data_IF_151200415776
#
_entry.id   IF_151200415776
#
_cell.length_a   1.000
_cell.length_b   1.000
_cell.length_c   1.000
_cell.angle_alpha   90.00
_cell.angle_beta   90.00
_cell.angle_gamma   90.00
#
_symmetry.space_group_name_H-M   'P 1'
#
loop_
_entity.id
_entity.type
_entity.pdbx_description
1 polymer ?
#
# COMPACT_ATOMS: atom_id res chain seq x y z
N UNK A 1 -22.42 22.99 -31.20
CA UNK A 1 -22.54 23.91 -29.82
C UNK A 1 -21.48 22.83 -28.62
N UNK A 2 -20.20 23.04 -28.69
CA UNK A 2 -19.66 21.68 -27.79
C UNK A 2 -19.01 22.10 -26.16
N UNK A 3 -20.08 22.36 -25.18
CA UNK A 3 -20.07 22.02 -24.10
C UNK A 3 -18.12 21.62 -24.16
N UNK A 4 -17.08 22.43 -23.82
CA UNK A 4 -16.02 21.99 -23.03
C UNK A 4 -16.62 21.62 -21.78
N UNK A 5 -16.80 20.10 -20.81
CA UNK A 5 -16.66 19.85 -19.82
C UNK A 5 -15.77 20.51 -18.83
N UNK A 6 -16.23 21.37 -17.65
CA UNK A 6 -14.83 22.05 -16.90
C UNK A 6 -13.98 21.13 -15.94
N UNK A 7 -12.90 20.43 -16.26
CA UNK A 7 -11.97 19.63 -15.99
C UNK A 7 -11.62 20.44 -14.39
N UNK A 8 -11.03 21.77 -14.34
CA UNK A 8 -10.66 22.37 -12.84
C UNK A 8 -11.45 21.64 -11.77
N UNK A 9 -12.92 22.09 -12.18
CA UNK A 9 -13.92 22.05 -10.97
C UNK A 9 -13.66 20.39 -10.42
N UNK A 10 -13.76 19.68 -11.37
CA UNK A 10 -13.38 17.78 -11.02
C UNK A 10 -12.42 17.88 -9.97
N UNK A 11 -11.60 18.22 -10.71
CA UNK A 11 -10.17 18.09 -9.79
C UNK A 11 -10.32 18.92 -8.60
N UNK A 12 -10.62 20.19 -8.01
CA UNK A 12 -10.59 20.27 -7.04
C UNK A 12 -11.44 19.57 -5.56
N UNK A 13 -12.49 18.77 -6.79
CA UNK A 13 -13.90 18.28 -5.50
C UNK A 13 -13.27 16.95 -5.09
N UNK A 14 -11.87 16.22 -6.02
CA UNK A 14 -11.36 15.60 -5.24
C UNK A 14 -10.26 15.49 -4.31
N UNK A 15 -9.16 17.07 -4.89
CA UNK A 15 -8.76 17.48 -3.23
C UNK A 15 -9.51 17.74 -2.00
N UNK A 16 -10.95 18.35 -2.33
CA UNK A 16 -11.52 18.31 -0.88
C UNK A 16 -12.20 16.96 -0.45
N UNK A 17 -12.23 16.34 -1.42
CA UNK A 17 -12.49 15.10 -0.78
C UNK A 17 -11.37 14.30 -0.15
N UNK A 18 -10.34 14.28 -0.96
CA UNK A 18 -9.31 14.00 0.09
C UNK A 18 -9.09 14.10 1.12
N UNK A 19 -9.12 15.63 1.33
CA UNK A 19 -8.68 16.11 2.37
C UNK A 19 -9.88 15.81 4.08
N UNK A 20 -10.69 15.71 3.49
CA UNK A 20 -12.03 15.77 3.83
C UNK A 20 -11.32 14.14 4.52
N UNK A 21 -11.14 13.28 4.06
CA UNK A 21 -10.85 11.42 4.17
C UNK A 21 -9.89 12.01 5.26
N UNK A 22 -8.48 12.74 4.74
CA UNK A 22 -7.70 12.64 5.81
C UNK A 22 -8.03 13.15 6.94
N UNK A 23 -8.61 14.33 7.16
CA UNK A 23 -8.84 15.05 8.26
C UNK A 23 -9.73 14.20 9.42
N UNK A 24 -11.06 13.46 8.80
CA UNK A 24 -11.46 12.46 9.82
C UNK A 24 -10.82 11.06 9.82
N UNK A 25 -9.73 10.80 9.02
CA UNK A 25 -8.43 9.65 9.66
C UNK A 25 -7.94 10.29 11.02
N UNK A 26 -7.45 11.52 10.79
CA UNK A 26 -6.57 11.88 11.78
C UNK A 26 -7.44 12.31 13.30
N UNK A 27 -8.83 12.86 12.96
CA UNK A 27 -9.68 12.96 14.39
C UNK A 27 -9.62 11.66 14.52
N UNK A 28 -10.01 10.40 14.12
CA UNK A 28 -10.71 9.36 14.74
C UNK A 28 -9.14 8.88 15.61
N UNK A 29 -7.65 8.91 14.94
CA UNK A 29 -6.47 8.48 15.15
C UNK A 29 -5.98 9.47 16.84
N UNK A 30 -6.39 10.45 16.82
CA UNK A 30 -6.70 11.31 17.95
C UNK A 30 -7.48 11.79 18.87
N UNK A 31 -8.77 10.82 18.65
CA UNK A 31 -9.63 10.58 19.90
C UNK A 31 -10.28 11.52 19.76
N UNK A 32 -10.42 12.82 18.82
CA UNK A 32 -10.97 13.84 18.97
C UNK A 32 -12.80 13.91 18.23
N UNK A 33 -13.66 13.93 19.17
CA UNK A 33 -14.89 14.17 19.17
C UNK A 33 -15.28 15.17 18.33
N UNK A 34 -16.44 15.93 17.62
CA UNK A 34 -17.23 16.83 17.15
C UNK A 34 -18.13 17.69 18.43
N UNK A 35 -17.75 18.82 18.55
CA UNK A 35 -18.95 19.66 19.42
C UNK A 35 -20.48 19.57 19.33
N UNK A 36 -20.29 18.94 17.85
CA UNK A 36 -22.38 18.66 17.82
C UNK A 36 -22.69 17.23 18.29
N UNK A 37 -21.33 16.37 18.64
CA UNK A 37 -21.63 15.44 19.09
C UNK A 37 -21.93 15.44 20.38
N UNK A 38 -21.08 16.21 21.49
CA UNK A 38 -21.49 16.34 22.69
C UNK A 38 -22.33 17.36 23.58
N UNK A 39 -22.66 18.57 22.61
CA UNK A 39 -24.16 18.95 23.34
C UNK A 39 -23.58 19.72 24.26
N UNK A 40 -22.18 20.60 24.55
CA UNK A 40 -21.69 20.69 25.69
C UNK A 40 -20.37 21.78 25.57
N UNK A 41 -20.92 23.23 26.02
CA UNK A 41 -19.90 24.48 25.75
C UNK A 41 -18.89 23.96 26.85
N UNK A 42 -18.28 23.41 27.34
CA UNK A 42 -16.69 23.24 27.92
C UNK A 42 -15.73 22.92 27.21
N UNK A 43 -14.61 23.32 27.95
CA UNK A 43 -13.91 23.24 27.44
C UNK A 43 -13.12 21.65 27.45
N UNK A 44 -13.10 21.14 26.41
CA UNK A 44 -12.40 19.43 26.44
C UNK A 44 -11.21 19.41 26.29
N UNK A 45 -10.35 19.35 27.50
CA UNK A 45 -9.00 18.95 27.14
C UNK A 45 -8.95 17.49 27.17
N UNK A 46 -8.40 17.17 26.01
CA UNK A 46 -7.98 15.72 25.82
C UNK A 46 -6.88 15.14 25.79
N UNK A 47 -7.00 14.28 26.44
CA UNK A 47 -5.59 13.50 26.89
C UNK A 47 -5.03 12.55 25.42
N UNK A 48 -3.80 12.58 25.28
CA UNK A 48 -3.58 12.34 23.79
C UNK A 48 -2.30 11.89 23.70
N UNK A 49 -2.37 10.80 23.33
CA UNK A 49 -1.01 9.64 23.78
C UNK A 49 0.33 10.50 22.98
N UNK A 50 1.38 10.95 22.94
CA UNK A 50 2.35 11.03 21.98
C UNK A 50 2.25 10.19 20.76
N UNK A 51 1.99 9.10 21.20
CA UNK A 51 1.95 8.04 19.66
C UNK A 51 0.76 8.70 18.89
N UNK A 52 0.06 8.67 19.50
CA UNK A 52 -0.95 9.00 18.66
C UNK A 52 -0.97 10.26 17.61
N UNK A 53 -0.14 11.52 18.79
CA UNK A 53 -0.17 12.88 17.98
C UNK A 53 1.11 12.82 16.60
N UNK A 54 2.13 11.47 16.69
CA UNK A 54 3.39 11.32 15.87
C UNK A 54 2.72 10.49 14.76
N UNK A 55 1.48 9.47 14.78
CA UNK A 55 0.86 9.15 13.97
C UNK A 55 -0.20 9.74 12.84
N UNK A 56 -0.73 11.04 13.62
CA UNK A 56 -1.56 12.00 12.58
C UNK A 56 -0.49 13.24 11.71
N UNK A 57 0.48 13.29 12.37
CA UNK A 57 1.49 14.22 12.05
C UNK A 57 2.09 13.94 10.88
N UNK A 58 1.78 12.36 11.00
CA UNK A 58 2.91 11.58 9.86
C UNK A 58 1.85 11.29 8.93
N UNK A 59 0.82 11.08 8.99
CA UNK A 59 -0.75 10.86 8.10
C UNK A 59 -0.65 11.96 7.47
N UNK A 60 -0.61 13.23 7.99
CA UNK A 60 -0.92 14.80 7.57
C UNK A 60 0.19 15.25 6.30
N UNK A 61 1.64 14.81 6.95
CA UNK A 61 2.93 14.73 6.04
C UNK A 61 2.75 14.01 5.03
N UNK A 62 2.39 13.00 5.02
CA UNK A 62 2.18 11.95 3.69
C UNK A 62 1.22 12.62 2.84
N UNK A 63 0.00 12.72 3.37
CA UNK A 63 -1.01 13.76 2.40
C UNK A 63 -0.63 14.64 1.78
N UNK A 64 0.27 15.46 2.33
CA UNK A 64 0.62 16.77 1.99
C UNK A 64 2.00 16.41 0.69
N UNK A 65 3.00 15.23 1.02
CA UNK A 65 3.81 14.70 -0.22
C UNK A 65 2.93 14.41 -1.23
N UNK A 66 2.06 13.52 -1.14
CA UNK A 66 1.53 12.80 -2.12
C UNK A 66 0.76 13.57 -2.66
N UNK A 67 -0.10 14.73 -2.50
CA UNK A 67 -0.44 15.86 -3.17
C UNK A 67 0.39 16.77 -3.93
N UNK A 68 1.52 16.68 -3.43
CA UNK A 68 2.98 17.78 -4.31
C UNK A 68 3.65 16.78 -5.00
N UNK A 69 3.87 14.98 -5.17
CA UNK A 69 4.13 14.31 -5.77
C UNK A 69 3.31 13.45 -6.61
N UNK A 70 2.09 13.56 -6.84
CA UNK A 70 1.32 12.65 -7.34
C UNK A 70 1.25 10.96 -6.94
N UNK A 71 1.69 10.71 -5.87
CA UNK A 71 1.62 9.34 -5.59
C UNK A 71 0.64 9.11 -4.76
N UNK A 72 0.06 7.71 -4.72
CA UNK A 72 -1.04 8.21 -3.48
C UNK A 72 -0.97 7.85 -2.05
N UNK A 73 -1.45 8.48 -1.16
CA UNK A 73 -1.47 8.32 -0.10
C UNK A 73 -0.98 6.73 1.17
N UNK A 74 -0.53 6.94 1.78
CA UNK A 74 -0.65 6.04 2.59
C UNK A 74 -2.22 5.83 3.12
N UNK A 75 -2.82 4.77 2.53
CA UNK A 75 -3.86 4.14 2.77
C UNK A 75 -3.29 2.73 3.47
N UNK A 76 -4.65 2.86 4.87
CA UNK A 76 -4.51 1.72 5.65
C UNK A 76 -4.71 1.14 4.82
N UNK A 77 -4.41 -0.35 4.53
CA UNK A 77 -5.47 -1.54 3.89
C UNK A 77 -6.03 -1.95 4.94
N UNK A 78 -6.87 -2.30 5.21
CA UNK A 78 -7.44 -3.57 6.12
C UNK A 78 -7.00 -5.11 5.74
N UNK A 79 -6.04 -5.70 6.72
CA UNK A 79 -5.24 -6.74 5.75
C UNK A 79 -6.67 -8.11 6.20
N UNK A 80 -7.87 -7.60 6.59
CA UNK A 80 -9.08 -8.66 6.73
C UNK A 80 -9.65 -8.22 5.01
N UNK A 81 -9.25 -7.32 4.30
CA UNK A 81 -9.83 -7.09 2.97
C UNK A 81 -8.96 -7.15 2.38
N UNK A 82 -8.56 -8.66 1.57
CA UNK A 82 -7.48 -9.03 0.46
C UNK A 82 -7.74 -8.38 -0.72
N UNK A 83 -9.35 -8.31 -0.83
CA UNK A 83 -9.52 -7.75 -2.29
C UNK A 83 -9.15 -6.23 -2.62
N UNK A 84 -9.43 -5.23 -1.36
CA UNK A 84 -8.82 -3.68 -1.38
C UNK A 84 -7.85 -3.55 -1.82
N UNK A 85 -6.61 -4.69 -0.98
CA UNK A 85 -5.09 -4.66 -1.50
C UNK A 85 -5.09 -4.97 -2.47
N UNK A 86 -5.40 -5.81 -3.37
CA UNK A 86 -5.04 -6.40 -4.61
C UNK A 86 -5.52 -5.46 -5.21
N UNK A 87 -6.80 -4.34 -5.55
CA UNK A 87 -6.96 -3.83 -6.52
C UNK A 87 -6.04 -2.73 -6.46
N UNK A 88 -4.99 -2.23 -5.89
CA UNK A 88 -4.02 -1.33 -5.71
C UNK A 88 -2.57 -1.65 -6.16
N UNK A 89 -2.68 -3.24 -6.80
CA UNK A 89 -1.64 -3.36 -7.18
C UNK A 89 -1.43 -2.74 -8.65
N UNK A 90 -0.21 -2.29 -8.79
CA UNK A 90 0.18 -1.51 -9.97
C UNK A 90 1.46 -2.15 -10.35
N UNK A 91 2.08 -2.43 -11.58
CA UNK A 91 3.23 -3.13 -11.74
C UNK A 91 3.94 -1.77 -12.73
N UNK A 92 4.77 -1.81 -12.06
CA UNK A 92 5.69 -0.42 -12.62
C UNK A 92 6.98 -0.38 -13.26
N UNK A 93 7.07 -1.76 -13.51
CA UNK A 93 8.57 -1.87 -14.48
C UNK A 93 8.51 -3.73 -14.66
N UNK A 94 8.74 -4.26 -15.53
CA UNK A 94 9.07 -5.42 -16.33
C UNK A 94 10.43 -5.33 -17.11
N UNK A 95 10.89 -6.33 -16.50
CA UNK A 95 12.61 -6.77 -17.04
C UNK A 95 12.86 -8.47 -16.71
N UNK A 96 12.92 -8.25 -18.59
CA UNK A 96 13.10 -10.13 -18.90
C UNK A 96 14.82 -10.41 -19.02
N UNK A 97 15.11 -11.59 -18.55
CA UNK A 97 16.33 -11.67 -18.39
C UNK A 97 16.48 -13.18 -19.15
N UNK A 98 18.06 -13.08 -19.83
CA UNK A 98 18.58 -13.91 -20.65
C UNK A 98 18.47 -15.61 -20.39
N UNK A 99 18.57 -15.75 -18.85
CA UNK A 99 18.24 -17.18 -18.46
C UNK A 99 17.59 -17.47 -17.72
N UNK A 100 16.29 -16.77 -17.94
CA UNK A 100 14.80 -16.71 -18.28
C UNK A 100 14.01 -15.72 -16.81
N UNK A 101 13.20 -16.00 -16.76
CA UNK A 101 12.67 -14.96 -15.62
C UNK A 101 11.86 -13.69 -16.08
N UNK A 102 11.54 -13.20 -14.86
CA UNK A 102 10.85 -11.86 -14.94
C UNK A 102 11.14 -10.84 -14.00
N UNK A 103 12.12 -10.04 -14.12
CA UNK A 103 12.14 -8.99 -12.78
C UNK A 103 10.76 -8.17 -13.15
N UNK A 104 10.20 -8.10 -11.96
CA UNK A 104 8.63 -7.15 -11.53
C UNK A 104 9.23 -6.48 -10.59
N UNK A 105 8.88 -5.12 -10.83
CA UNK A 105 8.60 -3.99 -9.35
C UNK A 105 7.27 -3.30 -9.57
N UNK A 106 6.60 -3.14 -8.86
CA UNK A 106 5.55 -2.97 -8.62
C UNK A 106 4.98 -2.24 -7.52
N UNK A 107 3.92 -1.84 -7.12
CA UNK A 107 3.15 -1.14 -5.44
C UNK A 107 2.17 -1.77 -5.35
N UNK A 108 1.96 -2.63 -3.73
CA UNK A 108 0.85 -2.78 -3.61
C UNK A 108 0.62 -2.42 -1.97
N UNK A 109 -0.66 -2.21 -1.86
CA UNK A 109 -1.29 -1.86 -0.19
C UNK A 109 0.19 -0.97 0.38
N UNK A 110 0.79 -0.52 -0.12
CA UNK A 110 1.31 1.09 0.52
C UNK A 110 3.10 0.06 0.66
N UNK A 111 2.98 -0.86 -0.11
CA UNK A 111 4.05 -1.29 -0.20
C UNK A 111 4.72 -1.27 -1.46
N UNK A 112 6.42 -1.34 -1.79
CA UNK A 112 6.84 -1.17 -2.81
C UNK A 112 7.34 -2.64 -2.97
N UNK A 113 7.36 -3.61 -4.25
CA UNK A 113 8.08 -4.93 -4.42
C UNK A 113 8.71 -5.39 -5.53
N UNK A 114 9.64 -6.17 -5.32
CA UNK A 114 10.61 -6.05 -6.21
C UNK A 114 10.37 -8.00 -6.87
N UNK A 115 10.36 -8.47 -7.35
CA UNK A 115 10.23 -10.18 -7.49
C UNK A 115 10.73 -10.72 -8.91
N UNK A 116 11.33 -11.47 -8.64
CA UNK A 116 11.63 -12.45 -9.88
C UNK A 116 11.00 -13.56 -10.22
N UNK A 117 10.40 -13.46 -11.06
CA UNK A 117 8.94 -14.45 -11.76
C UNK A 117 9.27 -15.14 -12.57
N UNK A 118 9.51 -16.62 -12.21
CA UNK A 118 9.16 -17.61 -13.71
C UNK A 118 7.89 -18.04 -14.38
N UNK A 119 7.84 -18.21 -15.60
CA UNK A 119 6.28 -18.95 -16.62
C UNK A 119 6.09 -19.93 -16.28
N UNK A 120 7.55 -20.92 -15.39
CA UNK A 120 6.85 -22.09 -14.96
C UNK A 120 7.68 -22.41 -13.49
N UNK A 121 7.30 -23.32 -12.93
CA UNK A 121 7.20 -24.05 -11.08
C UNK A 121 9.25 -24.25 -11.75
N UNK A 122 10.00 -23.94 -10.42
CA UNK A 122 11.19 -24.39 -10.50
C UNK A 122 11.36 -25.91 -10.16
N UNK A 123 12.40 -26.62 -10.84
CA UNK A 123 12.80 -27.97 -10.51
C UNK A 123 13.40 -28.27 -9.27
N UNK A 124 13.56 -27.35 -8.25
CA UNK A 124 13.72 -27.62 -6.81
C UNK A 124 12.60 -26.77 -6.09
N UNK A 125 11.61 -27.18 -5.32
CA UNK A 125 10.72 -26.57 -4.31
C UNK A 125 11.12 -25.79 -3.89
N UNK A 126 12.25 -25.84 -3.15
CA UNK A 126 13.14 -25.07 -2.20
C UNK A 126 13.42 -23.57 -3.10
N UNK A 127 13.49 -23.26 -4.45
CA UNK A 127 14.14 -22.09 -4.85
C UNK A 127 12.66 -21.44 -5.35
N UNK A 128 11.69 -21.92 -4.80
CA UNK A 128 10.16 -21.09 -4.99
C UNK A 128 9.45 -20.92 -3.62
N UNK A 129 8.69 -19.53 -3.88
CA UNK A 129 8.27 -19.73 -2.37
C UNK A 129 6.50 -20.02 -2.49
N UNK A 130 6.90 -21.20 -2.05
CA UNK A 130 5.22 -22.13 -2.10
C UNK A 130 5.42 -22.63 -3.27
N UNK A 131 4.21 -22.53 -4.47
CA UNK A 131 4.09 -22.95 -5.34
C UNK A 131 3.61 -21.61 -6.54
N UNK A 132 4.44 -20.65 -6.27
CA UNK A 132 4.03 -18.95 -6.66
C UNK A 132 4.93 -19.01 -8.28
N UNK A 133 5.87 -20.03 -8.37
CA UNK A 133 6.61 -19.42 -9.64
C UNK A 133 7.50 -17.92 -9.23
N UNK A 134 7.93 -17.78 -7.64
CA UNK A 134 8.62 -16.16 -7.56
C UNK A 134 9.46 -17.61 -6.89
N UNK A 135 11.12 -17.14 -7.07
CA UNK A 135 12.10 -17.47 -6.78
C UNK A 135 13.32 -16.23 -5.95
N UNK A 136 12.61 -15.15 -6.14
CA UNK A 136 13.22 -13.92 -5.39
C UNK A 136 11.68 -12.41 -5.24
N UNK A 137 11.62 -12.72 -3.41
CA UNK A 137 10.56 -11.59 -3.19
C UNK A 137 11.37 -10.41 -2.22
N UNK A 138 11.00 -9.37 -2.28
CA UNK A 138 12.03 -7.87 -1.47
C UNK A 138 10.37 -6.93 -0.89
N UNK A 139 10.43 -7.35 -0.33
CA UNK A 139 8.76 -6.11 0.49
C UNK A 139 9.67 -4.84 1.22
N UNK A 140 8.67 -3.54 0.94
CA UNK A 140 9.32 -2.47 1.79
C UNK A 140 8.10 -1.79 1.49
N UNK A 141 7.66 -1.64 3.17
CA UNK A 141 6.89 -0.41 3.44
C UNK A 141 6.58 1.31 3.26
N UNK A 142 6.38 1.63 2.93
CA UNK A 142 6.39 3.26 2.05
C UNK A 142 7.03 3.89 3.24
N UNK A 143 6.31 3.81 4.11
CA UNK A 143 6.31 4.97 5.07
C UNK A 143 7.73 5.02 5.99
N UNK A 144 7.93 3.90 6.47
CA UNK A 144 9.38 3.97 6.94
C UNK A 144 10.49 3.54 6.35
N UNK A 145 10.04 2.98 5.33
CA UNK A 145 10.85 2.13 4.35
C UNK A 145 11.85 0.84 4.49
N UNK A 146 11.40 0.29 5.82
CA UNK A 146 11.83 -0.92 6.50
C UNK A 146 11.59 -2.26 4.95
N UNK A 147 12.09 -2.85 5.20
CA UNK A 147 12.12 -4.10 4.94
C UNK A 147 11.25 -5.13 5.35
N UNK A 148 10.42 -5.42 5.37
CA UNK A 148 8.99 -5.94 5.90
C UNK A 148 9.30 -7.51 5.59
N UNK A 149 9.74 -7.60 4.62
CA UNK A 149 9.78 -9.17 3.72
C UNK A 149 10.86 -9.90 2.74
N UNK A 150 11.54 -10.77 2.94
CA UNK A 150 12.68 -10.76 1.48
C UNK A 150 12.64 -12.17 1.91
N UNK A 151 12.35 -12.66 0.77
CA UNK A 151 13.09 -14.37 -0.33
C UNK A 151 13.66 -14.28 -1.24
N UNK A 152 15.07 -15.03 -1.07
CA UNK A 152 16.20 -15.17 -2.10
C UNK A 152 16.17 -16.78 -2.15
N UNK A 153 15.41 -17.51 -2.52
CA UNK A 153 15.32 -19.27 -2.73
C UNK A 153 15.43 -19.73 -0.88
N UNK A 154 14.78 -18.93 -0.12
CA UNK A 154 14.48 -19.55 1.33
C UNK A 154 13.87 -18.08 1.89
N UNK A 155 13.41 -17.93 3.29
CA UNK A 155 13.49 -16.85 3.69
C UNK A 155 14.26 -15.88 4.63
N UNK A 156 15.06 -14.78 3.81
CA UNK A 156 15.84 -14.04 4.58
C UNK A 156 15.26 -13.44 5.91
N UNK A 157 14.12 -12.80 5.53
CA UNK A 157 13.05 -12.23 6.70
C UNK A 157 11.54 -12.40 6.09
N UNK A 158 10.58 -13.23 7.09
CA UNK A 158 9.48 -13.26 7.20
C UNK A 158 8.92 -11.94 7.36
N UNK A 159 7.85 -11.98 6.63
CA UNK A 159 6.78 -11.01 6.47
C UNK A 159 6.41 -10.52 8.27
N UNK A 160 7.11 -8.87 8.92
CA UNK A 160 6.98 -8.87 9.45
C UNK A 160 5.64 -7.88 10.24
N UNK A 161 4.95 -7.69 9.20
CA UNK A 161 3.38 -7.62 9.85
C UNK A 161 2.26 -8.15 9.26
N UNK A 162 1.12 -8.11 9.59
CA UNK A 162 -0.13 -9.02 8.75
C UNK A 162 -0.45 -8.40 8.03
N UNK A 163 -0.39 -6.67 7.25
CA UNK A 163 -0.63 -6.53 6.20
C UNK A 163 0.76 -7.03 5.36
N UNK A 164 2.23 -7.05 5.57
CA UNK A 164 2.96 -7.34 4.59
C UNK A 164 2.82 -9.17 4.28
N UNK A 165 1.96 -10.24 5.55
CA UNK A 165 2.05 -11.35 5.30
C UNK A 165 0.72 -11.87 3.57
N UNK A 166 -0.24 -10.57 4.28
CA UNK A 166 -1.48 -10.79 3.27
C UNK A 166 -1.13 -10.17 1.84
N UNK A 167 0.16 -9.33 1.77
CA UNK A 167 0.58 -8.72 0.49
C UNK A 167 1.47 -9.82 -0.16
N UNK A 168 1.79 -10.54 0.49
CA UNK A 168 3.04 -11.82 0.30
C UNK A 168 1.99 -13.14 -0.27
N UNK A 169 1.06 -13.01 0.79
CA UNK A 169 0.16 -14.12 -0.02
C UNK A 169 -0.75 -14.06 -1.53
N UNK A 170 -1.05 -12.24 -1.59
CA UNK A 170 -1.39 -11.95 -2.68
C UNK A 170 -0.58 -12.39 -4.03
N UNK A 171 0.36 -11.58 -3.58
CA UNK A 171 1.70 -11.96 -4.68
C UNK A 171 1.65 -13.22 -5.15
N UNK A 172 1.89 -14.09 -4.04
CA UNK A 172 2.29 -15.49 -4.27
C UNK A 172 1.48 -16.19 -5.13
N UNK A 173 -0.05 -15.70 -5.04
CA UNK A 173 -1.25 -16.62 -5.09
C UNK A 173 -1.28 -16.22 -7.41
N UNK A 174 -1.34 -15.12 -7.21
CA UNK A 174 -1.74 -14.49 -8.66
C UNK A 174 -0.45 -13.94 -9.31
N UNK A 175 0.43 -13.59 -8.71
CA UNK A 175 1.64 -12.62 -9.83
C UNK A 175 2.22 -13.47 -10.93
N UNK A 176 2.01 -14.66 -11.04
CA UNK A 176 2.83 -15.51 -12.51
C UNK A 176 1.82 -15.24 -13.05
N UNK A 177 0.65 -15.79 -13.15
CA UNK A 177 -0.54 -15.55 -13.73
C UNK A 177 -0.62 -14.15 -13.76
N UNK A 178 -0.64 -13.31 -13.76
CA UNK A 178 -0.60 -11.71 -14.08
C UNK A 178 0.52 -11.32 -14.89
N UNK A 179 1.39 -11.57 -14.72
CA UNK A 179 2.62 -11.76 -15.66
C UNK A 179 2.42 -12.17 -17.00
N UNK A 180 2.27 -13.45 -17.08
CA UNK A 180 2.40 -14.51 -18.20
C UNK A 180 1.17 -14.91 -18.88
N UNK A 181 0.08 -14.47 -18.22
CA UNK A 181 -1.42 -14.41 -18.91
C UNK A 181 -1.25 -16.34 -18.97
N UNK A 182 -1.55 -17.01 -17.77
CA UNK A 182 -1.33 -18.23 -18.15
C UNK A 182 -2.08 -18.87 -16.69
#
# INVERSE_FOLDING_TARGET
>A
MNAKKNTKTSTNKAKALHMAAVTAAVRNRLGLETLEDRKRDALDFHDISVASIRDAIALAFEAGVAAGSGAPAPFKFDPADPGEMLDTLEITKKTGRPTGGTWVKGNIAGHTFEALVFPEHATDAAFEMGDSRISKLWLQEHFTHTEVACFDRGWDRQPTTDAAKVVVGLLAAGLAEHIFGK
#
